data_IF_458651778414
#
_entry.id   IF_458651778414
#
_cell.length_a   1.000
_cell.length_b   1.000
_cell.length_c   1.000
_cell.angle_alpha   90.00
_cell.angle_beta   90.00
_cell.angle_gamma   90.00
#
_symmetry.space_group_name_H-M   'P 1'
#
loop_
_entity.id
_entity.type
_entity.pdbx_description
1 polymer ?
#
# COMPACT_ATOMS: atom_id res chain seq x y z
N UNK A 1 -3.29 -11.04 17.85
CA UNK A 1 -4.37 -10.69 17.35
C UNK A 1 -3.11 -9.80 16.16
N UNK A 2 -4.03 -9.23 15.05
CA UNK A 2 -3.59 -8.77 13.80
C UNK A 2 -3.88 -7.19 13.46
N UNK A 3 -3.01 -6.45 13.16
CA UNK A 3 -3.33 -5.04 13.09
C UNK A 3 -3.31 -5.12 11.48
N UNK A 4 -4.89 -4.80 10.48
CA UNK A 4 -4.56 -4.46 9.03
C UNK A 4 -4.62 -2.93 8.77
N UNK A 5 -4.05 -2.31 7.91
CA UNK A 5 -3.97 -0.99 7.48
C UNK A 5 -4.15 -0.88 6.03
N UNK A 6 -4.91 -0.36 5.77
CA UNK A 6 -5.57 -0.22 4.57
C UNK A 6 -4.89 1.55 3.70
N UNK A 7 -4.39 1.33 2.56
CA UNK A 7 -3.76 2.36 1.88
C UNK A 7 -4.32 2.57 0.83
N UNK A 8 -5.32 4.00 0.61
CA UNK A 8 -5.76 4.21 -0.82
C UNK A 8 -5.06 5.17 -1.61
N UNK A 9 -4.10 4.69 -2.96
CA UNK A 9 -3.35 6.09 -3.22
C UNK A 9 -4.08 5.99 -4.91
N UNK A 10 -3.46 7.56 -5.01
CA UNK A 10 -3.93 8.10 -6.27
C UNK A 10 -2.82 8.66 -7.30
N UNK A 11 -2.80 8.59 -8.16
CA UNK A 11 -1.71 9.27 -9.04
C UNK A 11 -2.46 10.50 -9.85
N UNK A 12 -3.89 11.01 -9.54
CA UNK A 12 -4.94 11.98 -10.47
C UNK A 12 -5.94 10.89 -11.10
N UNK A 13 -5.24 10.18 -11.64
CA UNK A 13 -6.28 9.43 -13.04
C UNK A 13 -6.74 8.17 -12.61
N UNK A 14 -6.08 6.82 -11.65
CA UNK A 14 -6.17 5.67 -11.39
C UNK A 14 -6.13 6.09 -9.61
N UNK A 15 -6.94 5.06 -9.07
CA UNK A 15 -6.56 4.95 -8.06
C UNK A 15 -6.44 3.38 -7.53
N UNK A 16 -5.54 3.07 -6.54
CA UNK A 16 -5.68 1.99 -6.05
C UNK A 16 -5.41 1.91 -4.75
N UNK A 17 -5.76 0.80 -3.82
CA UNK A 17 -5.43 -0.08 -2.46
C UNK A 17 -4.56 -1.25 -2.16
N UNK A 18 -3.83 -0.88 -1.22
CA UNK A 18 -3.26 -1.80 -1.09
C UNK A 18 -3.45 -2.07 0.52
N UNK A 19 -2.94 -3.63 1.28
CA UNK A 19 -3.38 -3.67 2.87
C UNK A 19 -1.97 -4.52 3.24
N UNK A 20 -1.71 -3.95 4.01
CA UNK A 20 -0.44 -3.99 5.09
C UNK A 20 -1.00 -4.67 6.75
N UNK A 21 -0.50 -5.72 6.70
CA UNK A 21 -1.15 -6.92 7.85
C UNK A 21 -0.12 -7.20 8.92
N UNK A 22 -0.06 -6.76 9.99
CA UNK A 22 1.43 -7.20 11.05
C UNK A 22 1.01 -7.18 12.85
N UNK A 23 1.42 -7.56 13.22
CA UNK A 23 1.01 -7.47 14.71
C UNK A 23 1.12 -6.01 15.27
N UNK A 24 2.59 -5.32 14.62
CA UNK A 24 2.27 -4.04 14.71
C UNK A 24 1.83 -2.87 14.15
N UNK A 25 1.63 -1.80 14.40
CA UNK A 25 1.05 -0.97 13.04
C UNK A 25 1.95 -0.59 12.49
N UNK A 26 3.44 0.25 13.05
CA UNK A 26 4.05 0.52 12.11
C UNK A 26 4.70 -0.18 10.69
N UNK A 27 4.73 -1.32 11.41
CA UNK A 27 5.28 -2.82 10.56
C UNK A 27 4.29 -2.80 9.62
N UNK A 28 2.95 -2.70 9.61
CA UNK A 28 1.48 -3.13 8.85
C UNK A 28 1.02 -1.54 8.00
N UNK A 29 1.75 -0.53 8.42
CA UNK A 29 1.60 0.67 7.62
C UNK A 29 2.98 0.66 6.56
N UNK A 30 3.90 0.26 7.00
CA UNK A 30 5.08 -0.01 5.92
C UNK A 30 4.82 -0.78 5.19
N UNK A 31 4.36 -2.30 5.14
CA UNK A 31 4.23 -2.66 4.11
C UNK A 31 3.15 -2.35 3.08
N UNK A 32 1.76 -1.51 3.72
CA UNK A 32 1.02 -1.06 2.68
C UNK A 32 1.23 -0.06 1.95
N UNK A 33 2.28 0.66 2.50
CA UNK A 33 2.67 1.74 1.73
C UNK A 33 3.45 1.15 0.35
N UNK A 34 4.55 0.24 0.50
CA UNK A 34 5.77 -0.34 0.24
C UNK A 34 5.00 -0.57 -1.24
N UNK A 35 3.95 -1.76 -0.67
CA UNK A 35 3.06 -2.34 -1.69
C UNK A 35 2.53 -1.47 -2.61
N UNK A 36 1.88 -0.32 -1.93
CA UNK A 36 1.11 0.66 -3.01
C UNK A 36 2.06 1.62 -4.01
N UNK A 37 3.63 1.63 -3.08
CA UNK A 37 4.61 2.29 -4.51
C UNK A 37 5.12 1.51 -5.55
N UNK A 38 5.45 0.04 -5.11
CA UNK A 38 5.73 -1.05 -5.71
C UNK A 38 4.91 -1.26 -7.16
N UNK A 39 3.47 -1.37 -6.86
CA UNK A 39 2.33 -1.29 -7.75
C UNK A 39 2.24 0.08 -8.69
N UNK A 40 2.22 0.77 -7.97
CA UNK A 40 2.20 2.31 -9.04
C UNK A 40 3.48 2.26 -9.90
N UNK A 41 4.76 1.79 -9.43
CA UNK A 41 5.91 1.49 -10.23
C UNK A 41 5.78 0.83 -11.81
N UNK A 42 5.65 -0.49 -10.96
CA UNK A 42 5.31 -1.70 -11.85
C UNK A 42 4.37 -1.20 -13.31
N UNK A 43 3.31 -0.52 -13.13
CA UNK A 43 2.06 0.11 -13.96
C UNK A 43 2.57 0.86 -14.51
N UNK A 44 3.34 1.60 -14.02
CA UNK A 44 3.31 3.23 -14.41
C UNK A 44 5.06 3.12 -15.48
N UNK A 45 5.40 1.84 -15.56
CA UNK A 45 6.91 2.10 -16.29
C UNK A 45 6.37 1.89 -18.40
N UNK A 46 6.38 2.75 -18.64
CA UNK A 46 5.79 3.14 -19.96
C UNK A 46 7.07 3.51 -20.36
#
# INVERSE_FOLDING_TARGET
AAVRVLVESSDGRTRWRTVGASTDIIEASWLALQDAYEYWIIHNQE
#
